data_IF_713406753505
#
_entry.id   IF_713406753505
#
_cell.length_a   1.000
_cell.length_b   1.000
_cell.length_c   1.000
_cell.angle_alpha   90.00
_cell.angle_beta   90.00
_cell.angle_gamma   90.00
#
_symmetry.space_group_name_H-M   'P 1'
#
loop_
_entity.id
_entity.type
_entity.pdbx_description
1 polymer ?
#
# COMPACT_ATOMS: atom_id res chain seq x y z
N UNK A 1 -6.69 -2.58 -4.85
CA UNK A 1 -6.56 -3.19 -6.29
C UNK A 1 -5.02 -3.14 -5.89
N UNK A 2 -4.19 -4.43 -6.52
CA UNK A 2 -3.15 -4.85 -6.04
C UNK A 2 -2.35 -4.58 -7.39
N UNK A 3 -1.14 -3.70 -7.21
CA UNK A 3 0.17 -3.62 -8.35
C UNK A 3 0.79 -5.04 -8.13
N UNK A 4 1.23 -5.77 -9.36
CA UNK A 4 2.28 -6.89 -8.58
C UNK A 4 4.07 -5.98 -9.19
N UNK A 5 4.58 -6.20 -8.26
CA UNK A 5 5.90 -5.90 -8.30
C UNK A 5 6.57 -5.59 -9.72
N UNK A 6 6.22 -6.66 -10.43
CA UNK A 6 6.71 -6.24 -11.92
C UNK A 6 6.32 -4.64 -12.52
N UNK A 7 4.91 -4.44 -12.46
CA UNK A 7 4.51 -3.67 -12.73
C UNK A 7 4.77 -2.42 -12.32
N UNK A 8 5.10 -2.23 -10.67
CA UNK A 8 5.48 -1.16 -10.11
C UNK A 8 6.49 -0.44 -11.02
N UNK A 9 7.76 -0.99 -11.02
CA UNK A 9 8.75 -0.45 -11.60
C UNK A 9 8.46 0.23 -12.99
N UNK A 10 7.50 -0.41 -13.78
CA UNK A 10 7.35 0.40 -15.15
C UNK A 10 6.37 1.25 -15.07
N UNK A 11 6.08 1.57 -14.06
CA UNK A 11 4.61 2.27 -13.72
C UNK A 11 5.30 3.61 -13.27
N UNK A 12 6.14 3.38 -12.58
CA UNK A 12 6.58 4.69 -11.35
C UNK A 12 8.03 5.16 -12.19
N UNK A 13 8.35 4.58 -13.29
CA UNK A 13 9.37 5.46 -13.81
C UNK A 13 9.55 6.61 -14.25
N UNK A 14 8.21 7.56 -14.54
CA UNK A 14 7.41 8.50 -14.71
C UNK A 14 6.91 9.37 -13.99
N UNK A 15 6.54 8.89 -12.46
CA UNK A 15 6.00 9.25 -11.60
C UNK A 15 6.89 9.65 -10.75
N UNK A 16 6.31 10.67 -10.07
CA UNK A 16 7.71 10.99 -9.01
C UNK A 16 6.99 11.19 -7.40
N UNK A 17 5.60 10.60 -7.06
CA UNK A 17 4.69 10.41 -6.36
C UNK A 17 3.32 9.47 -5.97
N UNK A 18 3.42 8.73 -4.80
CA UNK A 18 2.45 7.76 -5.03
C UNK A 18 1.85 8.31 -3.59
N UNK A 19 0.76 7.88 -3.65
CA UNK A 19 -0.61 8.19 -2.43
C UNK A 19 -0.93 6.67 -2.13
N UNK A 20 -0.48 5.94 -1.41
CA UNK A 20 -0.71 4.57 -0.59
C UNK A 20 -1.88 4.41 0.29
N UNK A 21 -2.74 3.87 0.39
CA UNK A 21 -3.74 3.35 1.24
C UNK A 21 -2.93 2.49 2.36
N UNK A 22 -2.93 2.41 3.55
CA UNK A 22 -2.12 1.69 4.38
C UNK A 22 -3.24 1.43 5.34
N UNK A 23 -4.72 0.94 4.95
CA UNK A 23 -5.54 0.23 5.96
C UNK A 23 -6.04 0.00 7.09
N UNK A 24 -4.55 -1.01 7.62
CA UNK A 24 -4.77 -1.15 8.85
C UNK A 24 -2.78 -1.82 8.87
N UNK A 25 -2.72 -2.16 10.10
CA UNK A 25 -1.50 -3.25 10.48
C UNK A 25 -1.99 -4.13 11.01
N UNK A 26 -3.23 -5.05 10.54
CA UNK A 26 -3.55 -6.27 10.83
C UNK A 26 -3.62 -6.95 9.31
N UNK A 27 -3.30 -8.20 9.32
CA UNK A 27 -3.71 -9.33 8.58
C UNK A 27 -5.24 -9.25 8.67
N UNK A 28 -5.75 -9.43 9.43
CA UNK A 28 -7.32 -9.88 10.08
C UNK A 28 -8.33 -8.61 9.51
N UNK A 29 -7.98 -7.39 9.57
CA UNK A 29 -8.65 -6.07 9.17
C UNK A 29 -8.83 -6.59 7.31
N UNK A 30 -7.72 -6.43 6.86
CA UNK A 30 -7.27 -6.98 5.03
C UNK A 30 -8.29 -7.92 4.93
N UNK A 31 -8.01 -9.27 5.36
CA UNK A 31 -8.81 -10.51 5.11
C UNK A 31 -10.36 -10.03 4.96
N UNK A 32 -10.81 -8.99 6.83
CA UNK A 32 -12.18 -9.83 6.79
C UNK A 32 -12.97 -8.59 6.52
N UNK A 33 -12.21 -7.15 5.97
CA UNK A 33 -12.92 -5.71 6.41
C UNK A 33 -12.98 -5.66 4.46
N UNK A 34 -11.79 -5.96 4.12
CA UNK A 34 -11.49 -5.15 2.64
C UNK A 34 -11.23 -6.73 1.43
N UNK A 35 -11.38 -7.53 2.10
CA UNK A 35 -11.41 -8.87 1.32
C UNK A 35 -10.30 -8.51 0.47
N UNK A 36 -8.77 -8.17 1.53
CA UNK A 36 -7.74 -8.17 0.69
C UNK A 36 -6.53 -8.86 1.35
N UNK A 37 -5.18 -8.38 1.27
CA UNK A 37 -4.25 -8.77 1.99
C UNK A 37 -3.03 -7.97 1.94
N UNK A 38 -2.34 -7.72 3.58
CA UNK A 38 -1.68 -6.83 3.91
C UNK A 38 -0.18 -6.89 3.36
N UNK A 39 0.48 -7.73 2.99
CA UNK A 39 2.04 -8.38 2.48
C UNK A 39 1.53 -7.82 1.08
N UNK A 40 1.22 -7.62 0.34
CA UNK A 40 1.13 -7.36 -1.11
C UNK A 40 1.28 -5.41 -0.85
N UNK A 41 0.64 -5.12 0.13
CA UNK A 41 0.63 -3.55 0.08
C UNK A 41 2.21 -3.08 0.69
N UNK A 42 2.97 -3.73 2.07
CA UNK A 42 3.83 -3.54 2.29
C UNK A 42 5.13 -3.97 1.40
N UNK A 43 5.07 -4.71 0.36
CA UNK A 43 5.94 -4.95 -0.60
C UNK A 43 6.19 -3.81 -1.41
N UNK A 44 4.48 -3.37 -2.19
CA UNK A 44 4.62 -2.25 -3.03
C UNK A 44 5.41 -1.12 -2.14
N UNK A 45 5.14 -1.01 -0.83
CA UNK A 45 5.89 0.54 -0.16
C UNK A 45 7.28 0.18 -0.10
N UNK A 46 7.60 -1.20 -0.17
CA UNK A 46 9.03 -0.86 0.01
C UNK A 46 9.84 -1.03 -1.68
N UNK A 47 9.36 -1.10 -2.49
CA UNK A 47 9.64 -0.99 -3.83
C UNK A 47 9.61 0.51 -4.49
N UNK A 48 8.04 0.86 -4.02
CA UNK A 48 8.43 2.72 -4.34
C UNK A 48 9.70 3.73 -3.62
N UNK A 49 9.89 2.88 -1.91
CA UNK A 49 10.88 3.29 -1.71
C UNK A 49 12.22 3.17 -2.32
N UNK A 50 12.38 1.81 -2.55
CA UNK A 50 13.40 2.22 -3.44
C UNK A 50 13.65 2.71 -5.18
N UNK A 51 12.41 2.91 -5.30
CA UNK A 51 12.43 3.65 -5.96
C UNK A 51 12.81 5.63 -6.23
N UNK A 52 13.09 5.50 -4.94
CA UNK A 52 12.60 6.93 -4.61
C UNK A 52 11.87 8.04 -5.16
N UNK A 53 10.38 7.31 -5.31
CA UNK A 53 9.37 8.02 -5.60
C UNK A 53 9.02 8.33 -4.38
N UNK A 54 8.32 9.71 -4.48
CA UNK A 54 7.83 10.46 -2.75
C UNK A 54 6.94 9.94 -2.46
N UNK A 55 6.77 8.89 -1.16
CA UNK A 55 5.38 8.33 -0.58
C UNK A 55 4.78 9.27 0.38
N UNK A 56 3.41 9.09 0.21
CA UNK A 56 2.31 9.74 1.05
C UNK A 56 1.89 8.45 1.60
N UNK A 57 2.03 7.95 2.41
CA UNK A 57 0.83 6.80 3.67
C UNK A 57 -0.52 7.84 4.14
N UNK A 58 -1.62 7.16 3.59
CA UNK A 58 -2.87 7.69 4.41
C UNK A 58 -3.50 6.32 4.77
N UNK A 59 -4.26 6.57 5.96
CA UNK A 59 -4.50 5.51 6.81
C UNK A 59 -6.27 6.30 7.38
N UNK A 60 -7.23 5.58 6.94
CA UNK A 60 -8.55 6.34 7.19
C UNK A 60 -8.52 5.30 8.58
N UNK A 61 -8.81 5.86 9.92
CA UNK A 61 -8.92 5.65 11.19
C UNK A 61 -10.66 5.42 11.43
N UNK A 62 -11.03 4.20 11.54
CA UNK A 62 -12.11 3.69 11.64
C UNK A 62 -11.93 3.05 13.08
N UNK A 63 -12.88 3.74 14.05
CA UNK A 63 -12.93 3.42 15.56
C UNK A 63 -13.22 1.49 15.72
N UNK A 64 -12.10 0.84 16.34
CA UNK A 64 -12.73 -0.60 17.11
C UNK A 64 -11.95 -1.57 16.08
N UNK A 65 -11.87 -0.55 14.92
CA UNK A 65 -11.41 -1.92 13.27
C UNK A 65 -9.83 -1.68 12.96
N UNK A 66 -9.23 -0.39 13.29
CA UNK A 66 -7.87 -0.10 13.04
C UNK A 66 -7.25 0.87 13.55
N UNK A 67 -7.91 1.43 15.00
CA UNK A 67 -7.38 2.26 16.00
C UNK A 67 -6.06 1.58 16.86
#
# INVERSE_FOLDING_TARGET
GYITPEVIESVYENIDAANVDLKAFSEGFYKKVTLSELQPVLEALKILKALDVWLEITTLIIPTLND
#
